data_IF_456831956443
#
_entry.id   IF_456831956443
#
_cell.length_a   1.000
_cell.length_b   1.000
_cell.length_c   1.000
_cell.angle_alpha   90.00
_cell.angle_beta   90.00
_cell.angle_gamma   90.00
#
_symmetry.space_group_name_H-M   'P 1'
#
loop_
_entity.id
_entity.type
_entity.pdbx_description
1 polymer ?
#
# COMPACT_ATOMS: atom_id res chain seq x y z
N UNK A 1 -22.01 11.33 4.46
CA UNK A 1 -20.66 10.73 3.78
C UNK A 1 -21.68 9.11 2.74
N UNK A 2 -21.43 9.18 1.82
CA UNK A 2 -22.31 7.72 0.99
C UNK A 2 -21.10 6.66 0.81
N UNK A 3 -21.55 5.92 1.27
CA UNK A 3 -20.82 4.37 0.68
C UNK A 3 -20.02 4.43 -0.67
N UNK A 4 -20.85 5.16 -1.84
CA UNK A 4 -19.90 5.44 -3.08
C UNK A 4 -19.23 6.32 -2.81
N UNK A 5 -19.02 7.46 -2.25
CA UNK A 5 -17.96 7.67 -2.46
C UNK A 5 -16.20 7.44 -1.44
N UNK A 6 -16.22 6.17 -1.28
CA UNK A 6 -15.46 4.86 -1.03
C UNK A 6 -15.20 4.12 -2.10
N UNK A 7 -15.96 4.11 -3.42
CA UNK A 7 -16.21 2.98 -4.12
C UNK A 7 -14.76 3.27 -5.31
N UNK A 8 -14.10 1.90 -5.39
CA UNK A 8 -13.17 2.22 -6.72
C UNK A 8 -13.08 0.96 -7.60
N UNK A 9 -12.17 0.90 -8.75
CA UNK A 9 -12.48 -0.01 -8.95
C UNK A 9 -10.91 -1.29 -8.68
N UNK A 10 -11.50 -2.19 -8.52
CA UNK A 10 -10.32 -3.45 -8.17
C UNK A 10 -10.35 -4.81 -8.71
N UNK A 11 -9.67 -4.83 -9.46
CA UNK A 11 -9.01 -6.16 -10.38
C UNK A 11 -9.10 -7.39 -9.61
N UNK A 12 -10.04 -8.53 -9.71
CA UNK A 12 -9.90 -9.43 -9.15
C UNK A 12 -7.89 -10.40 -8.84
N UNK A 13 -7.13 -9.93 -10.11
CA UNK A 13 -5.60 -10.56 -10.29
C UNK A 13 -5.22 -9.46 -9.34
N UNK A 14 -5.36 -8.18 -8.72
CA UNK A 14 -4.40 -7.48 -7.94
C UNK A 14 -4.89 -7.86 -6.04
N UNK A 15 -6.03 -8.68 -6.14
CA UNK A 15 -5.99 -9.28 -4.43
C UNK A 15 -5.29 -10.25 -4.39
N UNK A 16 -4.39 -10.15 -3.19
CA UNK A 16 -3.37 -11.35 -3.09
C UNK A 16 -3.92 -12.55 -2.06
N UNK A 17 -3.97 -13.49 -2.45
CA UNK A 17 -5.15 -14.76 -2.11
C UNK A 17 -4.29 -15.65 -1.15
N UNK A 18 -2.86 -15.37 -1.43
CA UNK A 18 -1.95 -15.69 -0.21
C UNK A 18 -0.77 -14.91 -0.23
N UNK A 19 0.19 -14.60 1.20
CA UNK A 19 1.08 -14.09 1.25
C UNK A 19 2.20 -14.41 0.53
N UNK A 20 3.28 -13.13 0.20
CA UNK A 20 4.62 -14.15 -0.84
C UNK A 20 4.93 -14.71 0.19
N UNK A 21 5.60 -15.77 -0.40
CA UNK A 21 6.83 -17.03 0.13
C UNK A 21 7.69 -16.19 0.84
N UNK A 22 8.61 -14.70 0.86
CA UNK A 22 8.95 -13.92 1.33
C UNK A 22 8.29 -12.80 2.33
N UNK A 23 7.85 -12.36 2.82
CA UNK A 23 6.91 -11.62 3.95
C UNK A 23 7.83 -9.99 3.71
N UNK A 24 9.08 -10.26 3.65
CA UNK A 24 10.30 -9.09 3.51
C UNK A 24 9.81 -8.21 2.48
N UNK A 25 9.48 -8.82 1.14
CA UNK A 25 9.51 -8.81 -0.13
C UNK A 25 8.52 -7.89 -0.71
N UNK A 26 7.62 -7.51 -0.10
CA UNK A 26 6.48 -7.18 0.03
C UNK A 26 6.19 -5.32 -0.41
N UNK A 27 5.30 -5.17 -1.46
CA UNK A 27 5.92 -3.55 -1.83
C UNK A 27 5.23 -2.62 -0.78
N UNK A 28 5.49 -1.36 -0.27
CA UNK A 28 5.21 0.00 0.64
C UNK A 28 4.72 0.98 -0.10
N UNK A 29 3.36 1.25 -0.44
CA UNK A 29 3.15 2.47 -0.49
C UNK A 29 2.94 3.64 0.32
N UNK A 30 3.90 4.70 0.08
CA UNK A 30 4.22 6.09 1.51
C UNK A 30 2.99 6.99 0.40
N UNK A 31 2.34 7.50 1.83
CA UNK A 31 1.35 8.83 1.37
C UNK A 31 1.58 9.67 2.29
N UNK A 32 2.25 10.73 2.10
CA UNK A 32 2.29 12.45 2.91
C UNK A 32 1.03 13.04 3.04
N UNK A 33 0.66 12.71 4.05
CA UNK A 33 -0.97 13.51 3.97
C UNK A 33 -0.78 14.64 3.74
N UNK A 34 0.09 15.66 4.26
CA UNK A 34 0.01 17.34 3.78
C UNK A 34 0.12 17.42 2.12
N UNK A 35 0.67 16.86 1.51
CA UNK A 35 1.27 17.29 0.13
C UNK A 35 0.28 16.46 -0.85
N UNK A 36 0.14 15.13 -0.13
CA UNK A 36 -0.37 14.27 -0.84
C UNK A 36 0.77 13.40 -1.78
N UNK A 37 1.91 13.41 -1.78
CA UNK A 37 2.58 13.06 -2.70
C UNK A 37 2.95 11.86 -1.90
N UNK A 38 2.85 10.40 -3.28
CA UNK A 38 3.37 9.21 -2.84
C UNK A 38 4.48 8.75 -3.44
N UNK A 39 5.00 7.57 -2.57
CA UNK A 39 6.42 6.86 -3.52
C UNK A 39 6.39 5.47 -3.08
N UNK A 40 6.67 4.16 -3.90
CA UNK A 40 6.91 2.99 -3.96
C UNK A 40 7.92 2.82 -3.40
N UNK A 41 7.83 1.83 -2.42
CA UNK A 41 8.87 1.82 -1.60
C UNK A 41 9.20 -0.31 -1.64
N UNK A 42 9.80 -0.99 -0.62
CA UNK A 42 9.57 -1.96 -0.05
C UNK A 42 9.97 -2.03 0.87
N UNK A 43 9.31 -3.01 1.84
CA UNK A 43 8.94 -3.13 3.40
C UNK A 43 10.23 -3.01 3.84
N UNK A 44 11.35 -3.41 3.31
CA UNK A 44 12.34 -3.28 4.11
C UNK A 44 12.93 -1.97 4.70
N UNK A 45 12.15 -0.50 4.24
CA UNK A 45 12.83 0.50 3.79
C UNK A 45 11.46 0.93 4.89
N UNK A 46 10.82 0.24 5.57
CA UNK A 46 9.91 1.10 7.06
C UNK A 46 10.76 1.35 7.83
N UNK A 47 11.82 0.42 8.19
CA UNK A 47 12.77 0.89 9.50
C UNK A 47 12.87 2.74 8.94
N UNK A 48 13.06 3.24 8.10
CA UNK A 48 13.50 4.71 7.84
C UNK A 48 12.30 5.92 8.12
N UNK A 49 11.15 5.25 8.36
CA UNK A 49 9.90 5.86 8.91
C UNK A 49 9.58 5.82 10.40
N UNK A 50 10.26 5.31 11.31
CA UNK A 50 9.86 4.48 12.29
C UNK A 50 11.31 5.40 13.20
N UNK A 51 10.45 6.23 14.20
CA UNK A 51 11.49 6.87 15.37
C UNK A 51 11.48 6.21 16.83
#
# INVERSE_FOLDING_TARGET
MRVADFTFELPDSLIARHPLAERRSSRLLTLDGPTGALAHRQFTDLLEHLR
#
